data_IF_025521381948
#
_entry.id   IF_025521381948
#
_cell.length_a   1.000
_cell.length_b   1.000
_cell.length_c   1.000
_cell.angle_alpha   90.00
_cell.angle_beta   90.00
_cell.angle_gamma   90.00
#
_symmetry.space_group_name_H-M   'P 1'
#
loop_
_entity.id
_entity.type
_entity.pdbx_description
1 polymer ?
#
# COMPACT_ATOMS: atom_id res chain seq x y z
N UNK A 1 13.13 -18.84 -0.55
CA UNK A 1 13.47 -17.44 -0.11
C UNK A 1 12.21 -17.40 0.84
N UNK A 2 12.11 -17.12 2.73
CA UNK A 2 11.00 -17.15 3.20
C UNK A 2 10.39 -15.80 2.75
N UNK A 3 10.64 -14.64 2.17
CA UNK A 3 10.07 -13.12 2.33
C UNK A 3 9.25 -13.12 1.33
N UNK A 4 8.38 -12.35 0.47
CA UNK A 4 7.59 -11.81 -0.47
C UNK A 4 7.86 -10.56 -0.50
N UNK A 5 8.37 -9.74 -1.78
CA UNK A 5 7.97 -8.48 -2.12
C UNK A 5 7.00 -8.77 -2.99
N UNK A 6 5.96 -7.92 -2.85
CA UNK A 6 4.58 -7.51 -3.37
C UNK A 6 4.54 -6.18 -3.48
N UNK A 7 4.66 -5.68 -5.15
CA UNK A 7 4.37 -4.40 -4.81
C UNK A 7 2.65 -4.00 -5.32
N UNK A 8 1.59 -3.21 -4.73
CA UNK A 8 0.70 -2.79 -5.55
C UNK A 8 0.24 -1.51 -5.67
N UNK A 9 -0.85 -1.28 -6.79
CA UNK A 9 -1.00 -0.27 -7.57
C UNK A 9 -2.20 0.34 -7.36
N UNK A 10 -1.93 1.82 -7.29
CA UNK A 10 -3.27 2.52 -7.71
C UNK A 10 -3.26 3.51 -8.97
N UNK A 11 -4.28 3.44 -9.73
CA UNK A 11 -3.74 4.44 -10.98
C UNK A 11 -4.91 5.79 -10.65
N UNK A 12 -4.07 6.55 -10.76
CA UNK A 12 -5.11 8.19 -10.25
C UNK A 12 -5.12 8.47 -11.57
N UNK A 13 -5.91 9.28 -12.02
CA UNK A 13 -6.34 9.90 -13.26
C UNK A 13 -5.90 11.48 -12.68
N UNK A 14 -5.39 12.02 -13.86
CA UNK A 14 -5.04 13.44 -13.56
C UNK A 14 -6.11 13.80 -14.69
N UNK A 15 -7.23 14.17 -13.86
CA UNK A 15 -8.40 15.37 -14.50
C UNK A 15 -7.88 16.79 -15.05
N UNK A 16 -7.80 15.86 -16.27
CA UNK A 16 -6.82 17.29 -16.90
C UNK A 16 -7.27 16.41 -18.63
N UNK A 17 -8.16 17.28 -19.40
CA UNK A 17 -8.79 16.61 -20.76
C UNK A 17 -7.90 16.85 -21.79
N UNK A 18 -6.42 17.78 -21.54
CA UNK A 18 -5.50 18.08 -22.39
C UNK A 18 -4.50 16.72 -22.76
N UNK A 19 -4.55 16.12 -21.57
CA UNK A 19 -2.78 15.20 -20.96
C UNK A 19 -3.57 13.42 -20.90
N UNK A 20 -5.01 13.77 -20.55
CA UNK A 20 -5.57 12.02 -20.53
C UNK A 20 -3.95 11.42 -19.69
N UNK A 21 -3.07 11.75 -18.62
CA UNK A 21 -2.31 10.84 -18.31
C UNK A 21 -2.89 10.21 -16.99
N UNK A 22 -2.26 9.17 -16.78
CA UNK A 22 -2.70 8.59 -15.64
C UNK A 22 -1.06 8.26 -14.78
N UNK A 23 -1.25 9.11 -13.64
CA UNK A 23 -0.38 8.82 -12.99
C UNK A 23 -0.65 7.29 -12.24
N UNK A 24 0.56 6.47 -11.63
CA UNK A 24 0.34 5.41 -10.76
C UNK A 24 0.79 5.35 -9.84
N UNK A 25 0.42 5.00 -8.47
CA UNK A 25 1.01 5.38 -7.17
C UNK A 25 1.46 3.95 -6.68
N UNK A 26 2.35 3.95 -6.09
CA UNK A 26 2.38 2.12 -5.54
C UNK A 26 2.70 2.08 -4.17
N UNK A 27 2.64 1.29 -3.97
CA UNK A 27 3.41 0.60 -2.23
C UNK A 27 3.57 -0.62 -2.41
N UNK A 28 4.89 -0.65 -2.18
CA UNK A 28 5.83 -1.99 -2.02
C UNK A 28 5.73 -2.97 -0.14
N UNK A 29 5.77 -4.04 -0.39
CA UNK A 29 5.82 -4.58 0.79
C UNK A 29 6.47 -5.71 0.81
N UNK A 30 7.27 -5.94 1.81
CA UNK A 30 7.78 -6.75 2.50
C UNK A 30 7.31 -7.74 3.47
N UNK A 31 6.86 -9.09 2.96
CA UNK A 31 6.23 -9.66 3.97
C UNK A 31 6.89 -11.34 4.50
N UNK A 32 6.82 -11.77 5.58
CA UNK A 32 7.48 -13.22 6.06
C UNK A 32 6.55 -14.11 5.79
N UNK A 33 7.17 -15.30 6.00
CA UNK A 33 6.31 -16.57 5.80
C UNK A 33 4.99 -16.71 6.32
N UNK A 34 5.03 -15.98 7.77
CA UNK A 34 3.53 -16.05 8.76
C UNK A 34 2.53 -14.83 7.82
N UNK A 35 2.44 -14.27 7.25
CA UNK A 35 2.50 -13.18 6.91
C UNK A 35 2.06 -11.72 7.74
N UNK A 36 3.25 -11.59 8.04
CA UNK A 36 3.43 -10.38 8.80
C UNK A 36 4.42 -9.37 8.19
N UNK A 37 3.93 -8.08 8.29
CA UNK A 37 4.55 -7.15 7.22
C UNK A 37 5.32 -7.04 7.97
N UNK A 38 7.13 -6.96 7.38
CA UNK A 38 8.14 -6.42 7.38
C UNK A 38 8.68 -5.60 7.42
N UNK A 39 8.51 -5.15 6.49
CA UNK A 39 8.44 -3.29 5.75
C UNK A 39 7.46 -2.62 4.75
N UNK A 40 7.25 -1.34 4.25
CA UNK A 40 6.75 -0.79 3.68
C UNK A 40 7.18 0.66 3.09
N UNK A 41 6.76 0.68 1.44
CA UNK A 41 7.52 1.86 1.45
C UNK A 41 6.33 2.44 0.35
N UNK A 42 6.14 3.39 -0.27
CA UNK A 42 5.15 4.30 -1.03
C UNK A 42 5.55 5.01 -1.82
N UNK A 43 5.29 5.11 -2.80
CA UNK A 43 6.00 6.22 -4.05
C UNK A 43 5.26 7.58 -3.45
N UNK A 44 6.17 7.85 -2.52
CA UNK A 44 5.49 9.45 -2.13
C UNK A 44 7.57 10.21 -2.15
N UNK A 45 6.88 11.13 -2.04
CA UNK A 45 7.69 12.72 -2.32
C UNK A 45 8.52 12.88 -0.81
N UNK A 46 7.76 13.01 0.32
CA UNK A 46 8.17 13.08 1.75
C UNK A 46 8.65 11.97 2.34
N UNK A 47 9.60 12.10 3.30
CA UNK A 47 10.40 11.07 3.97
C UNK A 47 9.66 10.81 4.81
N UNK A 48 8.74 11.47 5.52
CA UNK A 48 7.98 11.56 6.62
C UNK A 48 6.76 10.73 6.57
N UNK A 49 6.47 10.98 5.27
CA UNK A 49 5.03 10.11 4.21
C UNK A 49 5.35 9.10 4.78
N UNK A 50 6.44 8.24 3.82
CA UNK A 50 7.20 7.01 4.27
C UNK A 50 7.22 6.49 6.02
N UNK A 51 8.07 7.13 6.78
CA UNK A 51 7.83 7.29 8.47
C UNK A 51 6.85 6.81 8.44
N UNK A 52 5.67 8.11 8.17
CA UNK A 52 4.23 7.57 8.65
C UNK A 52 3.52 6.17 8.06
N UNK A 53 3.81 5.93 6.87
CA UNK A 53 3.54 4.53 6.66
C UNK A 53 3.72 3.55 7.51
N UNK A 54 5.03 3.52 7.76
CA UNK A 54 5.31 2.61 8.45
C UNK A 54 5.20 2.37 9.47
N UNK A 55 4.53 3.40 10.23
CA UNK A 55 3.91 3.16 11.57
C UNK A 55 2.57 2.37 11.48
N UNK A 56 2.33 2.66 10.66
CA UNK A 56 0.65 1.73 10.28
C UNK A 56 0.57 0.38 10.08
N UNK A 57 1.47 0.27 9.02
CA UNK A 57 1.86 -1.23 8.47
C UNK A 57 2.86 -2.12 9.29
N UNK A 58 3.43 -1.68 9.74
CA UNK A 58 4.97 -2.94 10.51
C UNK A 58 4.52 -3.62 11.25
N UNK A 59 4.52 -4.61 11.05
CA UNK A 59 4.45 -5.78 12.52
C UNK A 59 3.12 -6.08 12.34
N UNK A 60 2.03 -5.76 11.58
CA UNK A 60 0.56 -6.00 11.24
C UNK A 60 0.61 -7.10 10.34
N UNK A 61 -0.26 -8.21 10.48
CA UNK A 61 -0.63 -9.51 9.34
C UNK A 61 -1.04 -8.41 8.12
N UNK A 62 -0.68 -8.82 7.09
CA UNK A 62 -1.06 -8.29 5.75
C UNK A 62 -2.23 -8.37 5.29
N UNK A 63 -2.95 -9.69 5.59
CA UNK A 63 -4.16 -9.81 5.13
C UNK A 63 -5.38 -9.86 6.30
N UNK A 64 -5.00 -10.61 7.62
CA UNK A 64 -6.00 -10.27 8.55
C UNK A 64 -6.01 -8.66 9.02
N UNK A 65 -5.21 -7.97 9.08
CA UNK A 65 -5.35 -6.76 9.90
C UNK A 65 -5.83 -5.78 8.72
N UNK A 66 -6.34 -6.18 7.88
CA UNK A 66 -6.90 -5.26 6.96
C UNK A 66 -7.64 -4.08 7.18
N UNK A 67 -8.72 -4.27 7.72
CA UNK A 67 -9.62 -3.06 8.64
C UNK A 67 -9.05 -2.43 8.98
N UNK A 68 -8.58 -2.85 10.30
CA UNK A 68 -7.83 -2.75 11.32
C UNK A 68 -6.83 -1.40 10.38
N UNK A 69 -5.96 -1.33 9.76
CA UNK A 69 -4.75 -1.14 8.78
C UNK A 69 -5.92 0.01 8.16
N UNK A 70 -6.63 -0.30 7.64
CA UNK A 70 -7.53 0.82 6.50
C UNK A 70 -8.05 1.75 7.35
N UNK A 71 -8.64 1.51 8.44
CA UNK A 71 -9.72 2.38 9.22
C UNK A 71 -8.29 3.39 9.68
N UNK A 72 -7.18 2.90 10.50
CA UNK A 72 -6.18 4.05 10.71
C UNK A 72 -5.87 4.80 9.57
N UNK A 73 -5.67 4.27 8.40
CA UNK A 73 -5.65 5.19 7.23
C UNK A 73 -6.45 6.24 7.31
N UNK A 74 -7.83 5.98 7.52
CA UNK A 74 -8.95 6.79 6.74
C UNK A 74 -8.76 7.69 8.07
N UNK A 75 -8.42 7.68 9.14
CA UNK A 75 -8.46 8.51 10.38
C UNK A 75 -7.05 9.23 10.68
N UNK A 76 -6.37 8.99 10.40
CA UNK A 76 -4.64 9.21 10.65
C UNK A 76 -4.31 9.60 9.20
N UNK A 77 -4.32 8.97 8.66
CA UNK A 77 -3.67 9.46 7.26
C UNK A 77 -4.25 10.67 6.15
N UNK A 78 -4.18 11.86 6.56
CA UNK A 78 -5.18 13.13 6.46
C UNK A 78 -4.33 13.60 5.26
N UNK A 79 -4.05 12.99 3.65
CA UNK A 79 -3.52 13.71 2.37
C UNK A 79 -4.18 13.25 1.57
N UNK A 80 -3.71 13.65 0.21
CA UNK A 80 -4.46 12.98 -1.17
C UNK A 80 -4.42 11.71 -1.24
N UNK A 81 -3.31 11.37 -1.11
CA UNK A 81 -2.99 9.82 -1.43
C UNK A 81 -3.53 8.75 -0.63
N UNK A 82 -4.68 9.23 0.46
CA UNK A 82 -5.24 8.00 1.37
C UNK A 82 -6.30 7.13 1.07
N UNK A 83 -6.34 7.43 -0.02
CA UNK A 83 -7.74 6.32 -0.76
C UNK A 83 -6.59 5.74 -2.29
N UNK A 84 -5.70 6.64 -2.82
CA UNK A 84 -4.76 5.47 -3.55
C UNK A 84 -3.95 4.61 -2.44
N UNK A 85 -3.48 4.79 -1.37
CA UNK A 85 -2.65 3.72 -0.31
C UNK A 85 -3.86 2.65 -0.70
N UNK A 86 -4.96 2.49 0.32
CA UNK A 86 -5.59 1.69 0.30
C UNK A 86 -6.12 0.47 -0.97
N UNK A 87 -6.42 1.42 -2.25
CA UNK A 87 -6.62 0.67 -3.56
C UNK A 87 -4.93 -0.28 -3.81
N UNK A 88 -3.98 0.60 -3.55
CA UNK A 88 -2.81 -0.18 -4.20
C UNK A 88 -2.60 -1.65 -2.89
N UNK A 89 -2.62 -1.31 -1.87
CA UNK A 89 -2.70 -2.26 -0.45
C UNK A 89 -3.82 -3.55 -0.86
N UNK A 90 -5.02 -3.16 -1.52
CA UNK A 90 -6.03 -4.16 -1.52
C UNK A 90 -4.72 -5.01 -3.08
N UNK A 91 -4.88 -3.74 -4.52
CA UNK A 91 -4.28 -4.79 -5.25
C UNK A 91 -2.79 -5.35 -4.99
N UNK A 92 -2.01 -5.12 -4.30
CA UNK A 92 -1.14 -6.04 -3.39
C UNK A 92 -1.62 -6.90 -2.98
N UNK A 93 -2.84 -7.54 -1.87
CA UNK A 93 -3.19 -7.95 -1.25
C UNK A 93 -3.68 -8.99 -2.63
N UNK A 94 -4.37 -8.94 -4.09
CA UNK A 94 -4.96 -9.43 -4.91
C UNK A 94 -3.73 -10.52 -5.91
N UNK A 95 -2.59 -9.35 -5.75
CA UNK A 95 -1.28 -10.64 -6.35
C UNK A 95 -0.70 -11.61 -5.52
N UNK A 96 -0.66 -11.11 -3.93
CA UNK A 96 -0.30 -12.39 -2.74
C UNK A 96 -1.28 -13.96 -2.90
N UNK A 97 -2.54 -13.34 -2.60
CA UNK A 97 -3.58 -14.51 -3.03
C UNK A 97 -3.39 -15.11 -4.51
N UNK A 98 -3.26 -14.55 -5.30
CA UNK A 98 -2.91 -15.20 -6.94
C UNK A 98 -1.71 -15.86 -6.95
N UNK A 99 -1.15 -15.70 -5.75
CA UNK A 99 0.86 -16.52 -6.09
C UNK A 99 0.31 -17.57 -4.81
N UNK A 100 -0.40 -17.30 -4.17
CA UNK A 100 -0.73 -18.65 -3.21
C UNK A 100 -0.92 -20.10 -3.49
N UNK A 101 -0.95 -19.66 -4.95
CA UNK A 101 -1.17 -21.45 -5.62
C UNK A 101 -0.28 -22.00 -6.08
#
# INVERSE_FOLDING_TARGET
MKEKYIVGTAKTSIDNAITKNYNSFFVGFIIDENGRILDVEASAILKITNDFIKKIFIGKDFIKDFDEISSIILKNYLGSSQKSIIVAYKDAIKKYNQSAN
#
